data_IF_865172273990
#
_entry.id   IF_865172273990
#
_cell.length_a   1.000
_cell.length_b   1.000
_cell.length_c   1.000
_cell.angle_alpha   90.00
_cell.angle_beta   90.00
_cell.angle_gamma   90.00
#
_symmetry.space_group_name_H-M   'P 1'
#
loop_
_entity.id
_entity.type
_entity.pdbx_description
1 polymer ?
#
# COMPACT_ATOMS: atom_id res chain seq x y z
N UNK A 1 7.09 41.24 -13.94
CA UNK A 1 5.74 41.32 -13.06
C UNK A 1 4.87 40.06 -13.38
N UNK A 2 4.98 38.99 -12.62
CA UNK A 2 4.09 37.99 -12.71
C UNK A 2 2.54 38.21 -12.22
N UNK A 3 1.63 37.71 -13.18
CA UNK A 3 0.41 38.28 -12.47
C UNK A 3 -0.49 36.66 -12.72
N UNK A 4 -1.12 36.00 -11.57
CA UNK A 4 -1.94 34.56 -12.19
C UNK A 4 -3.04 34.68 -12.12
N UNK A 5 -3.65 34.37 -13.67
CA UNK A 5 -4.94 34.48 -14.34
C UNK A 5 -5.47 33.56 -13.42
N UNK A 6 -5.52 32.37 -13.72
CA UNK A 6 -6.34 31.92 -12.33
C UNK A 6 -6.12 30.93 -11.03
N UNK A 7 -6.78 30.99 -10.10
CA UNK A 7 -6.72 29.80 -8.93
C UNK A 7 -7.54 28.83 -8.74
N UNK A 8 -7.48 27.60 -8.49
CA UNK A 8 -8.50 26.57 -8.60
C UNK A 8 -8.33 26.18 -7.13
N UNK A 9 -9.18 26.09 -6.05
CA UNK A 9 -8.78 26.13 -5.00
C UNK A 9 -9.82 24.11 -4.56
N UNK A 10 -10.50 24.12 -5.74
CA UNK A 10 -10.37 22.70 -5.48
C UNK A 10 -9.43 21.67 -6.29
N UNK A 11 -8.87 21.05 -5.42
CA UNK A 11 -7.68 20.06 -6.13
C UNK A 11 -8.19 18.43 -5.85
N UNK A 12 -8.29 17.65 -6.42
CA UNK A 12 -8.57 16.20 -6.12
C UNK A 12 -7.08 15.60 -6.16
N UNK A 13 -5.85 16.27 -6.42
CA UNK A 13 -4.77 16.06 -6.50
C UNK A 13 -4.18 15.62 -5.08
N UNK A 14 -3.54 14.13 -4.26
CA UNK A 14 -2.73 13.41 -3.67
C UNK A 14 -2.18 14.33 -2.35
N UNK A 15 -2.74 14.38 -1.57
CA UNK A 15 -2.09 14.75 -0.36
C UNK A 15 -0.13 14.60 -0.45
N UNK A 16 0.31 13.68 -1.11
CA UNK A 16 1.61 12.89 -1.09
C UNK A 16 2.17 13.68 -2.65
N UNK A 17 1.25 14.65 -3.19
CA UNK A 17 1.78 15.21 -4.21
C UNK A 17 2.28 17.03 -4.33
N UNK A 18 1.51 17.08 -3.05
CA UNK A 18 1.57 18.43 -1.88
C UNK A 18 2.79 18.66 -1.37
N UNK A 19 3.68 17.69 -0.71
CA UNK A 19 4.41 18.03 0.34
C UNK A 19 5.67 16.92 0.02
N UNK A 20 6.96 17.96 -0.05
CA UNK A 20 8.06 17.25 -0.02
C UNK A 20 9.04 17.97 -0.79
N UNK A 21 10.70 17.64 -1.00
CA UNK A 21 11.67 17.80 -2.01
C UNK A 21 11.77 16.70 -2.76
N UNK A 22 10.86 15.71 -2.96
CA UNK A 22 10.99 14.79 -3.49
C UNK A 22 8.90 14.52 -4.46
N UNK A 23 8.66 15.02 -5.34
CA UNK A 23 7.42 14.89 -5.86
C UNK A 23 7.13 13.77 -6.46
N UNK A 24 8.04 12.89 -7.13
CA UNK A 24 7.97 11.57 -7.41
C UNK A 24 8.06 10.54 -6.90
N UNK A 25 8.69 10.96 -5.54
CA UNK A 25 8.38 9.48 -4.57
C UNK A 25 7.17 9.78 -3.25
N UNK A 26 5.94 9.50 -4.63
CA UNK A 26 4.47 9.25 -3.95
C UNK A 26 4.99 7.91 -2.93
N UNK A 27 3.71 7.83 -2.07
CA UNK A 27 3.61 6.60 -1.02
C UNK A 27 2.78 5.31 -2.10
N UNK A 28 2.46 5.65 -2.89
CA UNK A 28 2.32 4.62 -4.24
C UNK A 28 3.48 3.46 -4.43
N UNK A 29 4.29 4.64 -5.33
CA UNK A 29 5.77 3.97 -5.70
C UNK A 29 6.18 3.70 -4.68
N UNK A 30 6.74 4.07 -3.37
CA UNK A 30 7.30 3.54 -2.28
C UNK A 30 6.76 2.36 -1.86
N UNK A 31 5.72 2.43 -1.94
CA UNK A 31 4.71 0.78 -1.54
C UNK A 31 5.22 -0.28 -2.50
N UNK A 32 5.64 0.13 -4.02
CA UNK A 32 5.57 -0.80 -4.77
C UNK A 32 6.87 -1.35 -4.33
N UNK A 33 8.26 -0.40 -4.02
CA UNK A 33 9.64 -0.68 -3.63
C UNK A 33 9.81 -1.34 -3.01
N UNK A 34 8.83 -1.52 -1.67
CA UNK A 34 9.25 -2.09 -0.53
C UNK A 34 8.07 -3.42 -0.65
N UNK A 35 7.22 -3.69 -0.87
CA UNK A 35 6.27 -4.82 -1.14
C UNK A 35 6.77 -6.42 -1.05
N UNK A 36 8.02 -6.42 -1.68
CA UNK A 36 8.96 -7.64 -1.47
C UNK A 36 9.43 -7.66 -0.02
N UNK A 37 9.64 -7.08 0.37
CA UNK A 37 10.60 -7.12 2.15
C UNK A 37 9.02 -7.27 2.87
N UNK A 38 7.84 -7.26 2.61
CA UNK A 38 6.81 -8.40 3.40
C UNK A 38 6.27 -9.27 3.02
N UNK A 39 7.02 -9.67 1.83
CA UNK A 39 6.35 -11.46 1.27
C UNK A 39 7.12 -12.09 2.20
N UNK A 40 7.90 -12.26 2.81
CA UNK A 40 8.57 -13.02 4.07
C UNK A 40 8.42 -12.88 5.13
N UNK A 41 6.94 -13.49 5.55
CA UNK A 41 7.22 -13.69 7.05
C UNK A 41 7.60 -13.93 8.14
N UNK A 42 9.11 -14.52 7.90
CA UNK A 42 9.90 -14.55 8.55
C UNK A 42 10.82 -13.18 9.00
N UNK A 43 10.59 -12.18 8.26
CA UNK A 43 11.19 -10.40 8.35
C UNK A 43 10.84 -10.09 9.50
N UNK A 44 12.26 -9.61 9.98
CA UNK A 44 11.51 -8.37 11.23
C UNK A 44 10.58 -6.83 10.79
N UNK A 45 10.20 -7.16 11.79
CA UNK A 45 8.96 -5.87 11.39
C UNK A 45 9.65 -4.83 11.13
N UNK A 46 9.01 -4.31 9.52
CA UNK A 46 9.53 -3.08 9.20
C UNK A 46 9.17 -2.09 9.17
N UNK A 47 9.75 -1.06 10.17
CA UNK A 47 8.99 0.30 10.31
C UNK A 47 9.81 0.86 9.24
N UNK A 48 8.94 2.36 9.96
CA UNK A 48 8.58 3.54 8.64
C UNK A 48 10.63 3.79 8.78
N UNK A 49 10.98 4.10 9.70
CA UNK A 49 12.19 4.61 9.92
C UNK A 49 13.13 3.92 9.00
N UNK A 50 13.30 2.55 8.59
CA UNK A 50 13.84 1.36 7.95
C UNK A 50 13.68 1.81 6.69
N UNK A 51 12.10 1.88 6.19
CA UNK A 51 12.02 2.85 5.29
C UNK A 51 13.04 4.38 4.74
N UNK A 52 12.94 5.12 5.29
CA UNK A 52 13.82 6.29 5.52
C UNK A 52 15.00 5.74 4.61
N UNK A 53 15.67 5.02 5.36
CA UNK A 53 16.88 4.94 5.58
C UNK A 53 17.51 3.53 4.48
N UNK A 54 16.78 2.66 3.99
CA UNK A 54 16.95 1.85 2.92
C UNK A 54 16.50 2.92 1.87
N UNK A 55 15.43 3.75 1.82
CA UNK A 55 15.20 4.81 0.16
C UNK A 55 16.28 5.36 0.21
N UNK A 56 17.12 5.61 1.30
CA UNK A 56 18.16 6.81 1.21
C UNK A 56 19.85 6.15 0.33
N UNK A 57 19.40 4.93 1.17
CA UNK A 57 20.71 3.87 0.91
C UNK A 57 21.04 3.79 -0.81
N UNK A 58 19.57 2.71 -1.39
CA UNK A 58 19.33 2.49 -2.59
C UNK A 58 18.94 2.75 -3.71
N UNK A 59 18.10 4.40 -3.31
CA UNK A 59 18.01 5.18 -4.10
C UNK A 59 18.70 6.65 -3.91
N UNK A 60 19.56 6.88 -2.99
CA UNK A 60 19.74 8.58 -2.69
C UNK A 60 18.65 9.68 -2.26
N UNK A 61 16.93 8.92 -2.22
CA UNK A 61 15.69 9.15 -1.47
C UNK A 61 15.93 9.56 -0.25
N UNK A 62 15.70 11.08 0.40
CA UNK A 62 15.31 11.18 1.62
C UNK A 62 13.86 11.16 1.78
N UNK A 63 12.98 10.31 2.68
CA UNK A 63 11.70 10.67 2.72
C UNK A 63 10.88 11.46 3.29
N UNK A 64 10.42 12.22 3.51
CA UNK A 64 9.70 12.79 5.07
C UNK A 64 8.80 11.53 5.72
N UNK A 65 8.63 11.62 6.96
CA UNK A 65 8.30 10.32 7.69
C UNK A 65 6.98 10.14 7.39
N UNK A 66 6.24 11.18 7.26
CA UNK A 66 4.36 11.09 6.91
C UNK A 66 4.31 10.03 5.55
N UNK A 67 5.10 10.06 5.17
CA UNK A 67 5.17 9.41 3.52
C UNK A 67 5.34 7.82 3.73
N UNK A 68 6.64 8.09 4.68
CA UNK A 68 6.78 6.59 4.83
C UNK A 68 5.99 5.52 5.63
N UNK A 69 5.32 6.40 6.64
CA UNK A 69 4.44 5.79 7.27
C UNK A 69 3.62 5.62 6.62
N UNK A 70 2.53 6.48 5.81
CA UNK A 70 1.38 6.09 4.72
C UNK A 70 1.95 4.89 4.26
N UNK A 71 3.32 4.98 3.25
CA UNK A 71 3.52 3.78 2.73
C UNK A 71 3.67 2.56 3.60
N UNK A 72 4.14 2.29 4.58
CA UNK A 72 4.20 1.25 5.57
C UNK A 72 2.60 0.96 5.85
N UNK A 73 1.48 1.55 5.92
CA UNK A 73 0.17 1.28 6.74
C UNK A 73 -0.16 0.44 5.40
N UNK A 74 0.15 1.34 3.64
CA UNK A 74 -0.58 0.62 2.76
C UNK A 74 0.01 -0.44 2.08
N UNK A 75 1.52 -0.88 2.39
CA UNK A 75 2.17 -2.39 2.26
C UNK A 75 1.52 -3.60 3.40
N UNK A 76 1.47 -3.21 4.67
CA UNK A 76 0.99 -3.76 5.48
C UNK A 76 -0.66 -4.77 4.83
N UNK A 77 -1.35 -3.53 4.30
CA UNK A 77 -2.50 -4.15 3.90
C UNK A 77 -3.02 -4.82 3.11
N UNK A 78 -1.94 -4.66 1.35
CA UNK A 78 -1.58 -4.95 0.51
C UNK A 78 -0.95 -7.21 0.89
N UNK A 79 -0.65 -6.63 1.99
CA UNK A 79 0.44 -8.56 2.04
C UNK A 79 -0.73 -9.27 3.06
N UNK A 80 -2.00 -8.25 3.51
CA UNK A 80 -2.70 -9.07 4.33
C UNK A 80 -3.59 -9.66 3.22
N UNK A 81 -3.89 -8.80 2.75
CA UNK A 81 -5.03 -9.14 0.98
C UNK A 81 -4.17 -10.31 0.30
N UNK A 82 -3.33 -10.17 0.11
CA UNK A 82 -2.30 -11.55 -0.64
C UNK A 82 -2.48 -12.33 0.30
N UNK A 83 -1.76 -12.55 1.62
CA UNK A 83 -2.04 -14.12 2.58
C UNK A 83 -3.12 -14.43 2.68
N UNK A 84 -4.36 -13.49 2.52
CA UNK A 84 -5.67 -14.32 2.52
C UNK A 84 -6.01 -14.93 1.00
N UNK A 85 -5.18 -14.30 0.18
CA UNK A 85 -5.70 -14.71 -1.53
C UNK A 85 -4.96 -16.24 -2.01
N UNK A 86 -3.66 -16.22 -1.01
CA UNK A 86 -3.05 -17.28 -0.69
C UNK A 86 -3.66 -18.61 -0.09
N UNK A 87 -4.31 -18.37 1.01
CA UNK A 87 -4.81 -19.31 1.87
C UNK A 87 -6.31 -19.81 1.23
N UNK A 88 -7.10 -18.94 0.79
CA UNK A 88 -8.26 -19.19 -0.28
C UNK A 88 -7.95 -20.01 -1.19
N UNK A 89 -6.69 -19.95 -2.38
CA UNK A 89 -6.43 -21.01 -3.13
C UNK A 89 -6.07 -22.53 -2.71
N UNK A 90 -5.50 -22.65 -1.54
CA UNK A 90 -5.14 -24.05 -1.10
C UNK A 90 -6.29 -24.40 -0.70
N UNK A 91 -7.30 -23.77 -0.08
CA UNK A 91 -8.85 -24.25 0.58
C UNK A 91 -10.00 -24.86 -0.37
N UNK A 92 -9.32 -24.54 -2.15
CA UNK A 92 -10.30 -24.85 -3.37
C UNK A 92 -10.79 -25.91 -3.46
N UNK A 93 -10.24 -27.42 -2.44
CA UNK A 93 -10.05 -28.84 -2.43
C UNK A 93 -11.36 -29.11 -2.53
N UNK A 94 -12.90 -29.02 -1.70
CA UNK A 94 -14.10 -29.41 -1.40
C UNK A 94 -14.92 -28.46 -1.11
N UNK A 95 -15.13 -27.12 -1.14
CA UNK A 95 -16.39 -26.23 -0.60
C UNK A 95 -16.74 -25.11 -1.41
N UNK A 96 -18.16 -24.77 -1.62
CA UNK A 96 -18.51 -23.71 -2.05
C UNK A 96 -18.38 -22.28 -1.59
N UNK A 97 -17.58 -21.57 -2.11
CA UNK A 97 -17.56 -20.41 -1.22
C UNK A 97 -17.17 -19.34 -2.12
N UNK A 98 -17.89 -18.27 -2.30
CA UNK A 98 -17.82 -16.72 -2.83
C UNK A 98 -17.51 -15.88 -1.87
N UNK A 99 -16.55 -15.15 -2.50
CA UNK A 99 -15.87 -13.65 -1.99
C UNK A 99 -16.52 -12.72 -2.77
N UNK A 100 -17.02 -11.97 -2.48
CA UNK A 100 -17.22 -10.08 -2.92
C UNK A 100 -16.46 -8.76 -2.13
N UNK A 101 -15.30 -8.70 -3.29
CA UNK A 101 -14.70 -7.87 -3.09
C UNK A 101 -15.16 -5.98 -3.37
N UNK A 102 -15.09 -5.30 -2.79
CA UNK A 102 -15.40 -3.87 -3.10
C UNK A 102 -14.86 -3.53 -4.45
N UNK A 103 -15.18 -2.14 -4.80
CA UNK A 103 -14.97 -1.75 -6.05
C UNK A 103 -12.97 -1.11 -5.35
N UNK A 104 -12.90 -0.91 -4.41
CA UNK A 104 -11.64 -0.30 -3.94
C UNK A 104 -10.66 -1.84 -3.16
N UNK A 105 -10.68 -2.75 -3.42
CA UNK A 105 -10.28 -4.29 -2.92
C UNK A 105 -10.32 -4.31 -1.85
N UNK A 106 -11.30 -3.59 -0.63
CA UNK A 106 -11.51 -3.99 0.54
C UNK A 106 -12.68 -5.33 0.43
N UNK A 107 -12.27 -5.77 2.05
CA UNK A 107 -13.16 -7.27 1.95
C UNK A 107 -14.35 -6.65 2.43
N UNK A 108 -15.43 -7.25 1.56
CA UNK A 108 -17.08 -6.85 1.67
C UNK A 108 -17.77 -7.96 2.91
N UNK A 109 -17.52 -9.26 2.19
CA UNK A 109 -18.49 -10.82 2.90
C UNK A 109 -17.91 -11.92 2.42
N UNK A 110 -17.81 -12.32 3.02
CA UNK A 110 -17.42 -13.93 3.11
C UNK A 110 -18.87 -15.21 3.40
N UNK A 111 -19.00 -15.85 2.07
CA UNK A 111 -19.87 -16.86 2.28
C UNK A 111 -19.22 -18.28 2.39
N UNK A 112 -19.72 -19.23 3.54
CA UNK A 112 -18.61 -20.33 3.22
C UNK A 112 -19.94 -21.54 3.46
N UNK A 113 -20.10 -22.49 2.27
CA UNK A 113 -20.88 -23.91 2.62
C UNK A 113 -19.80 -24.58 2.96
N UNK A 114 -20.04 -25.21 4.12
CA UNK A 114 -18.77 -26.04 4.27
C UNK A 114 -19.94 -27.80 4.12
N UNK A 115 -20.02 -28.88 3.00
CA UNK A 115 -20.87 -29.94 2.83
C UNK A 115 -20.65 -30.47 4.21
N UNK A 116 -21.67 -31.41 4.98
CA UNK A 116 -21.36 -32.01 6.29
C UNK A 116 -20.59 -33.25 5.89
#
# INVERSE_FOLDING_TARGET
MFQIKRFDSDHTCSIDFRQGRHRQATSDVIVELIKHRYADASRKSYAPIDIIVDMNRDYGVTLPYKKTWNANKKAQKINGVRLWRMFWNKKKSCSKISLIIDYHDHFKYFFMSLHP
#
